data_IF_778763743274
#
_entry.id   IF_778763743274
#
_cell.length_a   1.000
_cell.length_b   1.000
_cell.length_c   1.000
_cell.angle_alpha   90.00
_cell.angle_beta   90.00
_cell.angle_gamma   90.00
#
_symmetry.space_group_name_H-M   'P 1'
#
loop_
_entity.id
_entity.type
_entity.pdbx_description
1 polymer ?
#
# COMPACT_ATOMS: atom_id res chain seq x y z
N UNK A 1 53.05 10.75 -5.85
CA UNK A 1 51.75 10.83 -6.17
C UNK A 1 50.84 10.46 -4.43
N UNK A 2 50.73 10.98 -3.93
CA UNK A 2 50.21 11.80 -2.34
C UNK A 2 48.78 11.10 -2.60
N UNK A 3 47.59 9.64 -1.62
CA UNK A 3 47.12 9.42 -1.75
C UNK A 3 46.09 10.47 -0.62
N UNK A 4 45.42 11.60 -0.94
CA UNK A 4 45.21 12.74 0.26
C UNK A 4 43.78 12.13 1.75
N UNK A 5 44.02 10.55 1.70
CA UNK A 5 42.74 9.83 2.52
C UNK A 5 43.12 8.50 3.84
N UNK A 6 44.79 9.15 4.00
CA UNK A 6 45.24 8.09 4.61
C UNK A 6 45.53 8.74 6.34
N UNK A 7 43.89 9.48 6.15
CA UNK A 7 44.41 10.03 7.79
C UNK A 7 43.25 10.04 9.21
N UNK A 8 42.70 8.86 8.24
CA UNK A 8 41.71 8.33 9.35
C UNK A 8 41.22 7.08 9.87
N UNK A 9 42.89 6.45 10.36
CA UNK A 9 42.53 5.24 10.85
C UNK A 9 44.10 5.25 11.62
N UNK A 10 44.15 5.69 12.56
CA UNK A 10 44.82 5.20 14.25
C UNK A 10 43.99 5.57 15.62
N UNK A 11 43.50 5.52 16.25
CA UNK A 11 42.91 6.06 17.93
C UNK A 11 44.46 6.59 18.52
N UNK A 12 44.06 7.75 19.10
CA UNK A 12 44.84 7.95 20.21
C UNK A 12 43.59 8.91 21.13
N UNK A 13 43.63 8.77 22.08
CA UNK A 13 42.89 9.63 23.30
C UNK A 13 43.09 10.56 23.21
N UNK A 14 41.95 11.29 23.85
CA UNK A 14 41.51 12.01 25.07
C UNK A 14 40.83 13.44 24.57
N UNK A 15 39.49 13.58 25.01
CA UNK A 15 39.00 14.10 26.00
C UNK A 15 37.97 15.40 24.84
N UNK A 16 36.28 15.43 25.28
CA UNK A 16 35.19 16.01 25.55
C UNK A 16 34.55 16.73 23.70
N UNK A 17 33.15 16.92 24.18
CA UNK A 17 31.99 16.96 23.26
C UNK A 17 32.01 16.02 22.88
N UNK A 18 30.82 15.41 22.38
CA UNK A 18 30.13 14.65 21.30
C UNK A 18 29.23 14.92 20.47
N UNK A 19 29.76 15.45 19.20
CA UNK A 19 28.69 15.58 18.27
C UNK A 19 29.20 15.27 16.67
N UNK A 20 28.81 13.80 16.97
CA UNK A 20 29.08 12.31 16.49
C UNK A 20 27.34 12.71 15.32
N UNK A 21 27.86 12.79 14.13
CA UNK A 21 26.57 12.61 12.92
C UNK A 21 26.05 11.44 13.21
N UNK A 22 24.66 10.92 13.00
CA UNK A 22 23.95 10.24 13.46
C UNK A 22 24.36 8.84 12.22
N UNK A 23 24.92 7.86 12.40
CA UNK A 23 25.29 7.02 11.50
C UNK A 23 23.67 6.42 11.00
N UNK A 24 23.45 6.08 9.72
CA UNK A 24 21.82 6.12 9.18
C UNK A 24 21.82 4.19 8.66
N UNK A 25 23.22 3.78 8.96
CA UNK A 25 23.20 2.28 9.13
C UNK A 25 22.39 1.65 10.46
N UNK A 26 21.40 1.97 10.16
CA UNK A 26 20.64 1.16 11.60
C UNK A 26 19.32 1.74 10.89
N UNK A 27 18.42 1.55 10.02
CA UNK A 27 17.01 1.14 9.72
C UNK A 27 16.57 0.21 9.87
N UNK A 28 16.11 0.05 10.95
CA UNK A 28 16.05 -1.51 11.89
C UNK A 28 14.82 -2.00 11.05
N UNK A 29 14.83 -3.25 11.24
CA UNK A 29 13.60 -4.33 10.20
C UNK A 29 12.12 -3.74 10.89
N UNK A 30 11.19 -3.63 10.42
CA UNK A 30 10.10 -3.55 11.69
C UNK A 30 9.74 -5.12 12.03
N UNK A 31 9.74 -4.80 13.02
CA UNK A 31 9.94 -6.07 14.07
C UNK A 31 8.25 -6.55 13.75
N UNK A 32 8.46 -7.87 13.17
CA UNK A 32 7.74 -8.86 12.03
C UNK A 32 6.80 -9.94 13.77
N UNK A 33 5.61 -9.06 13.64
CA UNK A 33 4.25 -9.61 14.27
C UNK A 33 4.43 -11.22 14.05
N UNK A 34 4.28 -11.97 15.06
CA UNK A 34 4.35 -13.33 14.89
C UNK A 34 3.00 -13.91 13.46
N UNK A 35 3.87 -14.62 12.68
CA UNK A 35 2.47 -14.93 11.29
C UNK A 35 1.72 -15.28 11.95
N UNK A 36 0.31 -14.37 11.61
CA UNK A 36 -0.50 -15.16 11.88
C UNK A 36 -0.92 -16.08 10.75
N UNK A 37 -1.50 -17.53 11.32
CA UNK A 37 -1.76 -18.34 10.12
C UNK A 37 -3.18 -18.08 9.55
N UNK A 38 -3.40 -17.89 8.42
CA UNK A 38 -4.28 -17.72 7.27
C UNK A 38 -4.26 -16.25 6.31
N UNK A 39 -3.17 -15.56 7.01
CA UNK A 39 -3.13 -13.98 6.62
C UNK A 39 -1.93 -13.73 6.00
N UNK A 40 -1.52 -13.04 5.18
CA UNK A 40 -0.59 -13.09 4.61
C UNK A 40 -0.49 -11.29 4.51
N UNK A 41 0.90 -10.55 4.79
CA UNK A 41 0.48 -9.05 5.00
C UNK A 41 1.49 -8.61 4.34
N UNK A 42 1.10 -7.59 3.28
CA UNK A 42 1.95 -6.49 2.82
C UNK A 42 2.43 -4.71 2.93
N UNK A 43 3.02 -4.26 2.70
CA UNK A 43 3.38 -3.32 2.98
C UNK A 43 3.69 -2.24 2.13
N UNK A 44 2.89 -0.97 2.20
CA UNK A 44 2.93 0.10 0.97
C UNK A 44 4.28 0.97 2.24
N UNK A 45 5.39 0.92 1.41
CA UNK A 45 6.69 1.33 2.00
C UNK A 45 6.72 2.24 0.90
N UNK A 46 8.00 3.13 1.46
CA UNK A 46 8.81 4.30 0.57
C UNK A 46 7.93 5.12 0.08
N UNK A 47 6.53 5.56 0.98
CA UNK A 47 5.74 6.57 -0.03
C UNK A 47 6.35 8.38 -0.20
N UNK A 48 6.22 8.57 -1.62
CA UNK A 48 6.82 9.80 -2.30
C UNK A 48 6.08 10.30 -2.87
N UNK A 49 5.39 11.77 -2.30
CA UNK A 49 4.62 11.94 -1.16
C UNK A 49 3.82 11.19 -0.14
N UNK A 50 3.11 10.15 -0.83
CA UNK A 50 1.67 9.38 -0.56
C UNK A 50 1.81 8.16 -0.97
N UNK A 51 0.57 7.55 -0.81
CA UNK A 51 0.42 5.91 -1.25
C UNK A 51 0.11 5.85 -2.53
N UNK A 52 0.22 7.04 -3.87
CA UNK A 52 0.01 7.07 -4.92
C UNK A 52 1.47 7.23 -5.30
N UNK A 53 2.22 7.06 -4.76
CA UNK A 53 3.76 6.25 -5.12
C UNK A 53 4.04 5.81 -4.10
N UNK A 54 4.83 4.42 -4.31
CA UNK A 54 5.01 3.97 -3.07
C UNK A 54 5.42 2.09 -3.72
N UNK A 55 6.03 1.29 -3.27
CA UNK A 55 6.61 0.21 -2.95
C UNK A 55 5.45 -0.64 -2.54
N UNK A 56 5.25 -1.87 -2.73
CA UNK A 56 4.44 -2.53 -1.91
C UNK A 56 5.19 -3.98 -1.63
N UNK A 57 5.72 -4.08 -0.33
CA UNK A 57 6.61 -5.50 -0.31
C UNK A 57 6.03 -6.58 0.24
N UNK A 58 5.85 -7.74 -0.26
CA UNK A 58 5.05 -8.84 0.23
C UNK A 58 5.81 -9.21 1.65
N UNK A 59 5.29 -10.75 2.07
CA UNK A 59 5.89 -10.96 3.00
C UNK A 59 7.24 -11.65 3.85
N UNK A 60 7.90 -11.92 2.74
CA UNK A 60 9.14 -11.76 2.53
C UNK A 60 9.86 -10.49 2.51
N UNK A 61 9.19 -9.47 2.56
CA UNK A 61 10.12 -7.96 2.56
C UNK A 61 10.64 -7.59 1.12
N UNK A 62 9.78 -8.84 -0.11
CA UNK A 62 10.69 -8.27 -0.80
C UNK A 62 9.60 -7.10 -2.05
N UNK A 63 9.73 -6.75 -2.93
CA UNK A 63 9.26 -6.10 -3.37
C UNK A 63 8.22 -6.67 -4.62
N UNK A 64 6.89 -6.15 -4.67
CA UNK A 64 6.11 -7.39 -5.11
C UNK A 64 5.70 -6.37 -6.45
N UNK A 65 5.25 -4.61 -5.76
CA UNK A 65 4.28 -4.16 -6.91
C UNK A 65 4.97 -2.87 -6.90
N UNK A 66 5.23 -1.90 -7.60
CA UNK A 66 5.31 -0.33 -7.70
C UNK A 66 4.16 0.15 -7.69
N UNK A 67 3.53 1.51 -7.22
CA UNK A 67 2.73 1.98 -7.47
C UNK A 67 3.28 3.20 -7.58
N UNK A 68 2.84 3.91 -9.18
CA UNK A 68 3.58 5.15 -9.28
C UNK A 68 2.66 6.44 -10.12
N UNK A 69 2.58 7.32 -10.20
CA UNK A 69 2.40 8.11 -10.66
C UNK A 69 3.20 9.27 -11.44
N UNK A 70 3.18 8.58 -13.34
CA UNK A 70 3.76 9.02 -13.70
C UNK A 70 4.25 10.45 -14.21
N UNK A 71 5.10 11.16 -13.90
CA UNK A 71 5.24 12.68 -14.37
C UNK A 71 4.73 13.30 -15.51
N UNK A 72 5.34 12.30 -17.06
CA UNK A 72 4.51 12.55 -17.98
C UNK A 72 3.33 12.00 -18.17
N UNK A 73 2.34 11.57 -17.42
CA UNK A 73 0.79 11.41 -17.32
C UNK A 73 0.57 11.94 -16.30
N UNK A 74 0.65 12.92 -16.26
CA UNK A 74 -0.15 13.83 -14.29
C UNK A 74 -1.42 13.23 -14.24
N UNK A 75 -1.99 12.79 -13.02
CA UNK A 75 -3.09 12.42 -12.90
C UNK A 75 -3.39 10.61 -12.98
N UNK A 76 -2.47 9.89 -13.65
CA UNK A 76 -2.02 8.79 -13.31
C UNK A 76 -1.79 8.03 -12.59
N UNK A 77 -2.29 7.27 -12.09
CA UNK A 77 -1.25 6.53 -10.92
C UNK A 77 -1.39 4.84 -11.68
N UNK A 78 -0.91 4.59 -12.03
CA UNK A 78 -0.25 3.20 -12.16
C UNK A 78 -0.06 1.61 -11.05
N UNK A 79 -0.38 0.90 -11.04
CA UNK A 79 0.27 -0.30 -10.28
C UNK A 79 0.57 -1.31 -11.43
N UNK A 80 2.09 -1.56 -10.94
CA UNK A 80 2.79 -2.27 -11.44
C UNK A 80 3.30 -3.57 -11.02
N UNK A 81 4.04 -4.87 -11.59
CA UNK A 81 4.08 -5.69 -11.04
C UNK A 81 5.42 -5.58 -11.07
N UNK A 82 6.67 -6.15 -10.23
CA UNK A 82 7.87 -6.19 -10.32
C UNK A 82 8.69 -6.30 -11.60
N UNK A 83 8.33 -7.15 -12.71
CA UNK A 83 8.71 -7.31 -14.19
C UNK A 83 8.39 -6.47 -14.91
N UNK A 84 7.13 -4.82 -14.59
CA UNK A 84 7.41 -3.84 -14.99
C UNK A 84 5.92 -4.07 -15.74
N UNK A 85 4.94 -5.20 -15.50
CA UNK A 85 3.76 -5.23 -16.34
C UNK A 85 2.81 -4.38 -15.33
N UNK A 86 1.82 -3.87 -16.34
CA UNK A 86 0.71 -2.74 -15.85
C UNK A 86 -0.23 -3.56 -15.17
N UNK A 87 -0.63 -3.82 -13.81
CA UNK A 87 -1.60 -4.59 -13.59
C UNK A 87 -2.84 -3.51 -13.71
N UNK A 88 -3.15 -2.43 -12.97
CA UNK A 88 -4.21 -1.68 -12.41
C UNK A 88 -3.42 0.28 -12.95
N UNK A 89 -5.03 0.73 -13.24
CA UNK A 89 -4.41 2.36 -13.31
C UNK A 89 -5.77 3.09 -12.59
N UNK A 90 -5.41 4.34 -11.93
CA UNK A 90 -6.35 5.20 -11.84
C UNK A 90 -5.99 6.66 -12.29
N UNK A 91 -7.33 7.08 -13.25
CA UNK A 91 -6.98 8.70 -13.61
C UNK A 91 -7.58 9.33 -12.67
N UNK A 92 -7.27 9.94 -12.32
CA UNK A 92 -7.49 10.93 -11.31
C UNK A 92 -8.17 12.16 -11.80
N UNK A 93 -9.61 12.66 -11.60
CA UNK A 93 -9.95 13.79 -11.95
C UNK A 93 -10.70 14.47 -10.71
N UNK A 94 -10.92 15.58 -10.93
CA UNK A 94 -11.92 16.13 -9.57
C UNK A 94 -13.52 15.23 -9.51
N UNK A 95 -14.06 15.01 -10.54
CA UNK A 95 -15.59 14.50 -10.16
C UNK A 95 -16.09 13.03 -11.17
N UNK A 96 -14.67 12.61 -11.65
CA UNK A 96 -14.90 11.58 -12.31
C UNK A 96 -13.57 11.15 -12.44
N UNK A 97 -13.05 10.61 -11.37
CA UNK A 97 -11.71 9.61 -10.95
C UNK A 97 -11.88 7.90 -11.86
N UNK A 98 -11.67 7.33 -12.65
CA UNK A 98 -11.57 6.37 -13.17
C UNK A 98 -10.63 5.28 -12.82
N UNK A 99 -11.00 4.02 -12.64
CA UNK A 99 -10.54 2.64 -12.20
C UNK A 99 -10.46 1.85 -13.12
N UNK A 100 -9.13 0.92 -13.61
CA UNK A 100 -8.86 0.04 -14.36
C UNK A 100 -8.31 -1.07 -13.51
N UNK A 101 -8.70 -2.38 -13.69
CA UNK A 101 -7.81 -3.54 -13.20
C UNK A 101 -7.54 -4.55 -14.41
N UNK A 102 -6.74 -5.04 -15.08
CA UNK A 102 -6.35 -6.15 -16.19
C UNK A 102 -6.75 -7.14 -15.79
N UNK A 103 -7.35 -8.00 -16.35
CA UNK A 103 -8.15 -9.42 -16.34
C UNK A 103 -9.15 -9.26 -15.15
N UNK A 104 -9.74 -8.27 -14.77
CA UNK A 104 -10.66 -8.18 -13.41
C UNK A 104 -11.72 -7.15 -13.70
N UNK A 105 -11.19 -5.80 -14.02
CA UNK A 105 -12.60 -4.78 -14.28
C UNK A 105 -11.95 -3.97 -15.06
N UNK A 106 -13.06 -3.54 -16.27
CA UNK A 106 -12.58 -2.72 -17.67
C UNK A 106 -12.72 -1.55 -16.65
N UNK A 107 -12.06 -0.61 -17.82
CA UNK A 107 -12.65 1.08 -17.18
C UNK A 107 -13.27 1.43 -16.73
N UNK A 108 -14.04 1.76 -15.23
CA UNK A 108 -15.01 2.56 -14.70
C UNK A 108 -14.76 3.57 -14.31
N UNK A 109 -16.09 4.39 -13.72
CA UNK A 109 -15.86 5.40 -12.45
C UNK A 109 -15.69 4.43 -10.81
N UNK A 110 -14.44 5.35 -10.72
CA UNK A 110 -14.20 5.27 -9.22
C UNK A 110 -15.12 4.75 -8.04
N UNK A 111 -16.24 5.51 -8.12
CA UNK A 111 -17.67 6.09 -7.52
C UNK A 111 -18.19 4.44 -7.46
N UNK A 112 -18.31 4.30 -9.05
CA UNK A 112 -18.65 2.63 -9.46
C UNK A 112 -17.89 1.04 -9.03
N UNK A 113 -16.49 1.73 -8.88
CA UNK A 113 -15.76 0.52 -7.84
C UNK A 113 -15.93 0.30 -6.50
N UNK A 114 -15.77 1.81 -5.94
CA UNK A 114 -16.14 1.65 -4.74
C UNK A 114 -17.15 2.76 -3.79
N UNK A 115 -18.44 1.97 -4.20
CA UNK A 115 -19.69 2.60 -4.47
C UNK A 115 -20.38 3.04 -2.57
N UNK A 116 -20.13 4.62 -2.57
CA UNK A 116 -20.73 4.77 -1.17
C UNK A 116 -22.13 4.75 -0.43
N UNK A 117 -22.02 3.97 0.41
CA UNK A 117 -23.80 3.37 1.20
C UNK A 117 -24.38 4.87 1.69
N UNK A 118 -25.32 4.83 1.12
CA UNK A 118 -26.19 6.33 1.68
C UNK A 118 -26.36 6.74 3.13
N UNK A 119 -25.55 5.59 4.13
CA UNK A 119 -25.11 6.70 5.39
C UNK A 119 -23.98 6.70 5.75
N UNK A 120 -23.49 6.80 4.02
CA UNK A 120 -21.74 7.37 4.32
C UNK A 120 -20.88 6.44 5.04
N UNK A 121 -21.50 5.42 5.66
CA UNK A 121 -20.51 4.90 6.88
C UNK A 121 -19.60 3.61 6.44
N UNK A 122 -19.91 3.26 5.00
CA UNK A 122 -19.27 1.92 4.55
C UNK A 122 -18.98 2.17 3.03
N UNK A 123 -17.82 1.92 2.15
CA UNK A 123 -17.92 1.79 0.68
C UNK A 123 -18.44 0.10 0.50
N UNK A 124 -19.02 -0.22 -0.72
CA UNK A 124 -19.01 -1.46 -1.51
C UNK A 124 -18.17 -1.36 -2.89
N UNK A 125 -17.45 -2.66 -2.34
CA UNK A 125 -16.47 -3.01 -3.88
C UNK A 125 -17.00 -4.63 -4.25
N UNK A 126 -17.77 -4.64 -5.69
CA UNK A 126 -18.06 -5.53 -6.35
C UNK A 126 -17.15 -6.30 -7.05
N UNK A 127 -17.07 -7.45 -7.44
CA UNK A 127 -15.99 -8.31 -7.82
C UNK A 127 -16.46 -9.63 -8.40
N UNK A 128 -16.40 -9.60 -9.70
CA UNK A 128 -17.10 -11.31 -9.57
C UNK A 128 -18.17 -11.62 -9.63
N UNK A 129 -19.44 -10.88 -9.39
CA UNK A 129 -20.48 -10.66 -8.47
C UNK A 129 -20.57 -10.75 -7.29
N UNK A 130 -19.45 -10.52 -6.11
CA UNK A 130 -19.39 -10.87 -4.86
C UNK A 130 -19.41 -9.83 -4.33
N UNK A 131 -19.92 -9.37 -3.19
CA UNK A 131 -19.77 -7.96 -2.83
C UNK A 131 -18.55 -7.98 -1.10
N UNK A 132 -17.92 -6.80 -1.37
CA UNK A 132 -17.01 -6.58 -0.01
C UNK A 132 -17.20 -5.28 0.65
N UNK A 133 -17.19 -5.33 1.50
CA UNK A 133 -17.77 -3.84 1.94
C UNK A 133 -16.39 -3.48 3.10
N UNK A 134 -15.84 -2.08 2.66
CA UNK A 134 -15.00 -1.76 3.57
C UNK A 134 -15.31 -0.57 4.14
N UNK A 135 -14.99 -0.54 5.29
CA UNK A 135 -15.73 0.16 6.85
C UNK A 135 -14.54 0.93 7.42
N UNK A 136 -14.42 1.91 7.64
CA UNK A 136 -13.18 1.98 8.91
C UNK A 136 -13.63 1.57 10.42
N UNK A 137 -12.77 1.19 11.19
CA UNK A 137 -13.30 0.72 12.35
C UNK A 137 -11.54 1.04 13.18
N UNK A 138 -12.14 1.86 14.49
CA UNK A 138 -11.03 2.05 15.49
C UNK A 138 -9.52 2.48 14.64
N UNK A 139 -9.67 2.88 14.05
CA UNK A 139 -8.13 3.53 13.41
C UNK A 139 -7.67 2.24 12.18
N UNK A 140 -8.20 1.97 11.71
CA UNK A 140 -7.99 0.85 10.89
C UNK A 140 -9.16 1.02 9.58
N UNK A 141 -8.71 0.57 8.04
CA UNK A 141 -9.91 0.23 7.36
C UNK A 141 -9.85 -1.26 7.09
N UNK A 142 -10.92 -2.02 7.20
CA UNK A 142 -11.26 -3.47 7.17
C UNK A 142 -12.36 -3.58 5.91
N UNK A 143 -12.13 -4.41 5.34
CA UNK A 143 -12.96 -5.00 3.92
C UNK A 143 -13.33 -6.51 4.85
N UNK A 144 -14.66 -6.55 4.25
CA UNK A 144 -15.60 -7.91 5.17
C UNK A 144 -16.06 -8.55 3.44
N UNK A 145 -16.34 -9.70 3.94
CA UNK A 145 -17.26 -10.51 2.39
C UNK A 145 -18.83 -10.05 3.05
N UNK A 146 -19.24 -9.51 1.94
CA UNK A 146 -20.88 -8.72 1.93
C UNK A 146 -21.81 -10.07 1.90
N UNK A 147 -23.17 -9.88 2.55
CA UNK A 147 -23.78 -10.67 2.33
C UNK A 147 -24.67 -11.71 3.39
N UNK A 148 -24.15 -11.70 4.57
CA UNK A 148 -24.50 -12.31 5.60
C UNK A 148 -24.16 -11.63 7.12
N UNK A 149 -24.95 -12.06 8.12
CA UNK A 149 -24.85 -11.65 9.47
C UNK A 149 -23.45 -11.58 9.84
N UNK A 150 -22.34 -12.50 9.69
CA UNK A 150 -21.51 -13.11 10.05
C UNK A 150 -20.25 -12.35 8.79
N UNK A 151 -20.14 -11.17 8.47
CA UNK A 151 -19.34 -10.44 7.83
C UNK A 151 -18.24 -11.31 7.93
N UNK A 152 -17.01 -11.70 7.19
CA UNK A 152 -15.76 -12.60 7.48
C UNK A 152 -14.86 -11.53 7.12
N UNK A 153 -14.13 -11.34 7.83
CA UNK A 153 -12.45 -10.44 7.42
C UNK A 153 -11.91 -10.76 6.42
N UNK A 154 -11.76 -9.98 5.37
CA UNK A 154 -10.68 -10.24 4.00
C UNK A 154 -9.48 -9.62 3.99
N UNK A 155 -9.67 -8.41 4.70
CA UNK A 155 -8.34 -7.21 4.43
C UNK A 155 -8.94 -6.53 5.92
N UNK A 156 -7.18 -5.91 6.66
CA UNK A 156 -6.82 -4.75 7.48
C UNK A 156 -6.45 -4.45 6.65
N UNK A 157 -6.70 -2.81 6.69
CA UNK A 157 -5.29 -1.79 6.64
C UNK A 157 -5.30 -1.12 7.75
N UNK A 158 -3.72 -1.00 7.97
CA UNK A 158 -3.21 -0.30 9.23
C UNK A 158 -2.14 1.06 9.02
N UNK A 159 -2.74 1.79 9.66
CA UNK A 159 -1.84 3.13 9.44
C UNK A 159 -0.61 3.18 10.29
N UNK A 160 0.32 3.23 9.07
CA UNK A 160 1.66 3.77 10.41
C UNK A 160 2.07 5.27 9.83
N UNK A 161 3.23 5.75 11.22
CA UNK A 161 3.94 7.10 11.18
C UNK A 161 4.31 7.20 9.26
N UNK A 162 4.99 6.19 8.59
CA UNK A 162 5.68 5.86 7.26
C UNK A 162 5.43 4.91 6.27
N UNK A 163 4.29 3.88 6.21
CA UNK A 163 3.38 3.03 6.09
C UNK A 163 2.27 2.86 6.23
N UNK A 164 1.75 1.74 5.11
CA UNK A 164 0.84 1.10 5.43
C UNK A 164 0.54 -0.23 5.28
N UNK A 165 0.19 -1.07 6.60
CA UNK A 165 0.22 -2.55 6.59
C UNK A 165 -1.65 -3.01 5.83
N UNK A 166 -1.02 -4.29 4.74
CA UNK A 166 -2.17 -4.57 4.32
C UNK A 166 -2.38 -5.84 4.83
N UNK A 167 -3.11 -6.42 5.92
CA UNK A 167 -3.10 -7.70 6.08
C UNK A 167 -4.51 -8.26 5.37
N UNK A 168 -3.95 -9.59 4.63
CA UNK A 168 -5.47 -10.10 3.72
C UNK A 168 -5.45 -11.65 4.05
N UNK A 169 -6.50 -12.05 4.12
CA UNK A 169 -6.87 -13.87 4.28
C UNK A 169 -6.49 -14.05 3.27
N UNK A 170 -5.41 -15.54 3.41
CA UNK A 170 -4.90 -16.50 2.42
C UNK A 170 -6.42 -16.52 1.40
N UNK A 171 -7.04 -16.78 1.50
CA UNK A 171 -8.05 -17.44 1.02
C UNK A 171 -8.79 -16.39 -0.36
N UNK A 172 -9.12 -14.79 0.20
CA UNK A 172 -8.93 -13.61 -0.27
C UNK A 172 -7.92 -13.65 -1.71
N UNK A 173 -6.98 -13.76 -1.23
CA UNK A 173 -5.85 -13.83 -2.44
C UNK A 173 -5.84 -14.86 -3.47
N UNK A 174 -6.15 -15.88 -2.94
CA UNK A 174 -6.29 -17.60 -3.74
C UNK A 174 -7.69 -17.24 -4.96
N UNK A 175 -8.88 -15.95 -4.54
CA UNK A 175 -9.53 -15.67 -4.93
C UNK A 175 -9.66 -14.38 -5.79
N UNK A 176 -8.32 -14.25 -6.12
CA UNK A 176 -7.61 -12.99 -6.77
C UNK A 176 -8.23 -11.40 -6.80
N UNK A 177 -8.05 -11.46 -5.32
CA UNK A 177 -8.58 -10.00 -4.95
C UNK A 177 -7.72 -9.50 -4.68
N UNK A 178 -6.40 -9.85 -4.60
CA UNK A 178 -5.17 -8.56 -4.20
C UNK A 178 -5.37 -7.22 -4.69
N UNK A 179 -4.81 -7.67 -6.37
CA UNK A 179 -4.98 -6.77 -7.16
C UNK A 179 -6.28 -5.21 -6.39
N UNK A 180 -7.36 -6.04 -6.84
CA UNK A 180 -8.50 -5.44 -6.66
C UNK A 180 -8.50 -4.44 -4.91
N UNK A 181 -7.94 -5.16 -3.82
CA UNK A 181 -8.16 -4.95 -2.75
C UNK A 181 -6.69 -3.71 -3.03
N UNK A 182 -5.41 -3.73 -3.42
CA UNK A 182 -4.23 -2.79 -3.71
C UNK A 182 -5.47 -1.69 -4.07
N UNK A 183 -5.71 -1.31 -5.15
CA UNK A 183 -6.29 -0.45 -5.56
C UNK A 183 -7.33 0.23 -4.80
N UNK A 184 -7.99 -0.46 -3.83
CA UNK A 184 -8.89 0.03 -3.01
C UNK A 184 -8.45 0.51 -1.93
N UNK A 185 -7.04 0.32 -1.23
CA UNK A 185 -6.55 0.89 -0.54
C UNK A 185 -6.09 1.83 -0.94
N UNK A 186 -5.54 2.22 -2.11
CA UNK A 186 -4.57 3.40 -2.69
C UNK A 186 -5.94 4.57 -2.95
N UNK A 187 -7.72 4.25 -2.98
CA UNK A 187 -8.08 5.19 -3.49
C UNK A 187 -8.53 5.87 -1.85
N UNK A 188 -9.09 4.57 -1.05
CA UNK A 188 -9.02 5.02 0.17
C UNK A 188 -8.51 6.18 0.62
N UNK A 189 -6.73 5.99 0.79
CA UNK A 189 -5.79 6.45 1.74
C UNK A 189 -4.94 7.51 0.90
N UNK A 190 -5.42 7.99 -0.29
CA UNK A 190 -5.36 8.84 -1.33
C UNK A 190 -5.26 10.03 -0.75
N UNK A 191 -5.91 10.10 0.01
CA UNK A 191 -6.51 12.02 0.63
C UNK A 191 -7.41 12.54 -0.59
N UNK A 192 -6.99 12.00 -2.11
CA UNK A 192 -8.39 12.56 -3.22
C UNK A 192 -9.58 12.46 -3.69
N UNK A 193 -10.27 12.93 -3.91
CA UNK A 193 -11.75 13.41 -4.08
C UNK A 193 -11.60 11.89 -5.11
N UNK A 194 -12.94 11.25 -5.29
CA UNK A 194 -13.01 10.06 -6.65
C UNK A 194 -14.33 9.89 -6.90
#
# INVERSE_FOLDING_TARGET
MQNPFDAWSSPSSSRRSSDIPPSIYGALPYTDAPAVPGITTFHFACLNPSIINSVILGPDNCPKFHVVTEPSMPGYTILKAVDGGNIGMIQWKPDDSQVEIRGIMRKRAARDFLILSDDHRYRVMRIGGTDYIWTSEQGSTCMYLGGDASSKLFAKVTRYQSCFRLAMAAEAISAGLLPSAIIAVILLQSGKAY
#
